data_IF_723309955762
#
_entry.id   IF_723309955762
#
_cell.length_a   1.000
_cell.length_b   1.000
_cell.length_c   1.000
_cell.angle_alpha   90.00
_cell.angle_beta   90.00
_cell.angle_gamma   90.00
#
_symmetry.space_group_name_H-M   'P 1'
#
loop_
_entity.id
_entity.type
_entity.pdbx_description
1 polymer ?
#
# COMPACT_ATOMS: atom_id res chain seq x y z
N UNK A 1 7.44 -13.58 12.27
CA UNK A 1 6.47 -13.91 11.41
C UNK A 1 5.32 -14.32 10.81
N UNK A 2 3.82 -13.97 11.39
CA UNK A 2 2.89 -14.80 10.78
C UNK A 2 2.92 -14.50 9.82
N UNK A 3 2.97 -15.10 8.32
CA UNK A 3 2.64 -14.82 7.45
C UNK A 3 1.11 -15.75 7.14
N UNK A 4 -0.04 -14.29 7.20
CA UNK A 4 -1.64 -14.48 7.23
C UNK A 4 -1.42 -15.22 5.73
N UNK A 5 -1.13 -15.01 4.74
CA UNK A 5 -1.48 -15.46 3.48
C UNK A 5 -1.93 -16.69 2.84
N UNK A 6 -0.85 -17.69 3.61
CA UNK A 6 -1.69 -19.45 3.52
C UNK A 6 -2.80 -19.84 3.81
N UNK A 7 -3.50 -18.92 4.85
CA UNK A 7 -4.68 -19.09 5.89
C UNK A 7 -6.02 -18.21 5.18
N UNK A 8 -5.71 -17.66 4.08
CA UNK A 8 -6.78 -16.71 3.12
C UNK A 8 -6.95 -17.26 2.06
N UNK A 9 -5.99 -18.30 1.82
CA UNK A 9 -6.71 -19.69 0.33
C UNK A 9 -7.75 -20.18 0.79
N UNK A 10 -8.83 -19.93 -0.42
CA UNK A 10 -10.07 -20.56 0.14
C UNK A 10 -10.80 -19.59 0.52
N UNK A 11 -10.85 -18.51 0.55
CA UNK A 11 -12.11 -17.43 1.59
C UNK A 11 -12.34 -16.68 -0.01
N UNK A 12 -13.55 -16.40 0.58
CA UNK A 12 -14.29 -15.64 -0.32
C UNK A 12 -14.17 -13.76 -0.19
N UNK A 13 -13.45 -13.59 -1.15
CA UNK A 13 -13.18 -11.94 -1.57
C UNK A 13 -14.15 -11.20 -2.11
N UNK A 14 -14.11 -10.49 -0.90
CA UNK A 14 -15.52 -9.08 -1.14
C UNK A 14 -15.00 -8.06 -1.45
N UNK A 15 -16.21 -6.50 -2.58
CA UNK A 15 -15.01 -5.51 -2.08
C UNK A 15 -15.95 -5.03 -0.82
N UNK A 16 -15.34 -3.54 -0.55
CA UNK A 16 -15.65 -2.42 0.12
C UNK A 16 -17.53 -2.64 0.65
N UNK A 17 -18.16 -3.02 -0.58
CA UNK A 17 -19.83 -3.19 0.08
C UNK A 17 -19.92 -4.08 -0.25
N UNK A 18 -19.49 -5.22 0.33
CA UNK A 18 -19.71 -6.76 0.65
C UNK A 18 -20.22 -7.62 -0.64
N UNK A 19 -19.82 -7.16 -1.93
CA UNK A 19 -20.00 -8.02 -2.78
C UNK A 19 -19.13 -8.78 -3.62
N UNK A 20 -19.66 -10.05 -3.20
CA UNK A 20 -18.33 -11.26 -3.73
C UNK A 20 -17.92 -10.93 -4.99
N UNK A 21 -16.32 -10.45 -4.90
CA UNK A 21 -15.82 -11.24 -6.55
C UNK A 21 -15.40 -11.99 -6.96
N UNK A 22 -15.07 -13.33 -5.99
CA UNK A 22 -14.88 -14.65 -6.44
C UNK A 22 -13.68 -15.09 -4.89
N UNK A 23 -13.25 -15.97 -4.76
CA UNK A 23 -12.85 -16.96 -4.28
C UNK A 23 -11.16 -17.14 -4.28
N UNK A 24 -10.08 -16.48 -3.66
CA UNK A 24 -8.82 -16.90 -3.37
C UNK A 24 -8.25 -18.42 -3.74
N UNK A 25 -7.39 -18.26 -4.82
CA UNK A 25 -7.19 -19.36 -5.24
C UNK A 25 -5.19 -19.68 -4.71
N UNK A 26 -4.56 -18.43 -4.83
CA UNK A 26 -3.51 -18.70 -4.62
C UNK A 26 -3.02 -17.38 -4.79
N UNK A 27 -1.15 -16.96 -4.84
CA UNK A 27 -0.91 -15.63 -4.28
C UNK A 27 0.77 -16.05 -5.08
N UNK A 28 0.74 -14.71 -5.68
CA UNK A 28 2.08 -14.44 -6.21
C UNK A 28 3.69 -13.96 -5.73
N UNK A 29 4.45 -14.56 -5.59
CA UNK A 29 5.88 -14.10 -4.63
C UNK A 29 6.62 -13.77 -6.00
N UNK A 30 7.78 -12.39 -5.41
CA UNK A 30 8.85 -12.02 -6.48
C UNK A 30 10.07 -12.87 -6.09
N UNK A 31 11.54 -13.02 -6.45
CA UNK A 31 12.53 -13.57 -6.06
C UNK A 31 12.82 -13.25 -4.93
N UNK A 32 12.55 -12.34 -4.57
CA UNK A 32 12.81 -11.80 -3.12
C UNK A 32 12.43 -12.36 -1.80
N UNK A 33 10.53 -13.08 -2.12
CA UNK A 33 9.87 -13.91 -1.47
C UNK A 33 9.01 -13.37 -0.80
N UNK A 34 8.45 -11.78 -1.76
CA UNK A 34 7.39 -11.12 -1.42
C UNK A 34 6.15 -11.49 -2.14
N UNK A 35 5.30 -11.32 -1.28
CA UNK A 35 3.95 -11.91 -1.75
C UNK A 35 3.26 -10.55 -2.73
N UNK A 36 3.20 -10.06 -4.18
CA UNK A 36 2.86 -8.95 -4.82
C UNK A 36 1.77 -9.08 -5.37
N UNK A 37 0.93 -10.32 -5.53
CA UNK A 37 -0.76 -10.31 -6.32
C UNK A 37 -1.50 -11.97 -5.21
N UNK A 38 -2.78 -11.25 -5.41
CA UNK A 38 -3.69 -12.39 -4.64
C UNK A 38 -3.99 -12.58 -6.13
N UNK A 39 -3.93 -14.06 -6.64
CA UNK A 39 -5.09 -14.79 -7.43
C UNK A 39 -6.46 -14.93 -7.16
N UNK A 40 -7.92 -14.40 -7.62
CA UNK A 40 -8.72 -15.13 -7.38
C UNK A 40 -9.73 -15.74 -8.44
N UNK A 41 -10.22 -17.07 -8.23
CA UNK A 41 -11.23 -17.11 -9.09
C UNK A 41 -12.68 -16.61 -9.55
N UNK A 42 -12.98 -16.02 -10.30
CA UNK A 42 -14.49 -15.06 -10.34
C UNK A 42 -15.56 -16.29 -10.19
N UNK A 43 -16.68 -15.43 -10.48
CA UNK A 43 -17.99 -16.25 -10.29
C UNK A 43 -17.87 -16.94 -12.10
N UNK A 44 -17.36 -16.38 -12.81
CA UNK A 44 -17.28 -16.43 -14.20
C UNK A 44 -15.74 -17.30 -14.61
N UNK A 45 -15.64 -18.09 -13.44
CA UNK A 45 -14.29 -19.20 -13.47
C UNK A 45 -12.85 -18.77 -14.62
N UNK A 46 -13.18 -17.07 -14.45
CA UNK A 46 -11.92 -16.42 -14.88
C UNK A 46 -10.65 -16.34 -13.82
N UNK A 47 -9.78 -16.68 -13.84
CA UNK A 47 -8.54 -16.09 -13.06
C UNK A 47 -8.65 -14.03 -13.24
N UNK A 48 -8.29 -13.95 -12.26
CA UNK A 48 -8.21 -12.52 -12.17
C UNK A 48 -6.92 -12.29 -11.09
N UNK A 49 -6.44 -11.18 -11.07
CA UNK A 49 -5.21 -10.74 -10.23
C UNK A 49 -5.56 -9.38 -9.85
N UNK A 50 -4.96 -9.43 -8.28
CA UNK A 50 -4.93 -8.14 -8.31
C UNK A 50 -3.77 -7.60 -7.68
N UNK A 51 -3.27 -6.77 -6.81
CA UNK A 51 -1.91 -6.53 -6.22
C UNK A 51 -2.37 -6.66 -4.92
N UNK A 52 -1.24 -7.01 -3.76
CA UNK A 52 -1.87 -7.83 -2.64
C UNK A 52 -2.18 -6.54 -1.34
N UNK A 53 -1.29 -5.62 -2.06
CA UNK A 53 -1.02 -4.44 -1.55
C UNK A 53 -2.85 -4.13 -1.23
N UNK A 54 -3.94 -4.41 -2.08
CA UNK A 54 -5.37 -4.23 -2.59
C UNK A 54 -5.90 -5.20 -1.32
N UNK A 55 -5.78 -5.95 -0.99
CA UNK A 55 -6.41 -7.02 0.00
C UNK A 55 -5.77 -6.44 1.42
N UNK A 56 -7.34 -6.53 2.18
CA UNK A 56 -7.93 -6.07 3.49
C UNK A 56 -8.15 -7.18 4.30
N UNK A 57 -7.90 -7.75 5.17
CA UNK A 57 -8.45 -8.65 6.03
C UNK A 57 -8.57 -8.61 7.36
N UNK A 58 -9.22 -9.12 8.18
CA UNK A 58 -9.98 -9.14 9.58
C UNK A 58 -9.98 -10.78 9.96
N UNK A 59 -10.32 -10.98 11.41
CA UNK A 59 -10.11 -12.68 11.37
C UNK A 59 -11.26 -13.32 10.64
N UNK A 60 -12.20 -12.58 10.83
CA UNK A 60 -13.52 -12.90 9.84
C UNK A 60 -13.96 -12.51 8.00
N UNK A 61 -13.23 -11.34 7.69
CA UNK A 61 -13.42 -10.87 6.30
C UNK A 61 -12.32 -10.85 5.59
N UNK A 62 -12.25 -10.93 4.05
CA UNK A 62 -11.25 -10.63 3.45
C UNK A 62 -12.09 -9.56 2.42
N UNK A 63 -11.71 -8.74 1.94
CA UNK A 63 -11.85 -7.76 1.20
C UNK A 63 -10.95 -7.23 0.09
N UNK A 64 -11.44 -6.96 -1.03
CA UNK A 64 -10.53 -5.83 -1.95
C UNK A 64 -10.88 -4.44 -1.78
N UNK A 65 -10.00 -3.88 -1.40
CA UNK A 65 -9.89 -1.98 -1.56
C UNK A 65 -9.82 -1.70 -2.99
N UNK A 66 -10.51 -0.62 -3.50
CA UNK A 66 -10.47 0.02 -4.46
C UNK A 66 -9.26 0.79 -4.83
N UNK A 67 -8.32 0.99 -5.75
CA UNK A 67 -7.09 1.89 -5.87
C UNK A 67 -7.50 2.76 -6.06
N UNK A 68 -7.96 3.77 -5.80
CA UNK A 68 -8.39 5.22 -5.64
C UNK A 68 -8.58 5.36 -4.06
N UNK A 69 -8.97 4.64 -3.07
CA UNK A 69 -9.03 4.43 -1.63
C UNK A 69 -7.37 4.18 -1.34
N UNK A 70 -7.11 3.08 -2.22
CA UNK A 70 -5.41 2.68 -1.19
C UNK A 70 -4.53 3.67 -1.95
N UNK A 71 -4.70 4.82 -3.33
CA UNK A 71 -3.78 5.57 -3.39
C UNK A 71 -3.82 6.72 -2.26
N UNK A 72 -5.28 6.98 -1.70
CA UNK A 72 -5.12 8.23 -1.01
C UNK A 72 -4.58 7.61 0.69
N UNK A 73 -4.79 6.56 0.72
CA UNK A 73 -4.34 5.84 1.77
C UNK A 73 -2.52 6.01 2.39
N UNK A 74 -2.04 5.87 1.29
CA UNK A 74 -0.68 5.50 0.87
C UNK A 74 -0.11 7.10 0.80
N UNK A 75 -0.81 8.00 0.03
CA UNK A 75 -0.51 9.50 0.00
C UNK A 75 -0.72 9.66 1.91
N UNK A 76 -1.59 9.27 2.28
CA UNK A 76 -1.89 9.98 3.55
C UNK A 76 -0.98 9.51 4.82
N UNK A 77 -0.36 7.88 4.48
CA UNK A 77 0.90 7.48 5.31
C UNK A 77 1.91 8.13 4.98
N UNK A 78 2.28 8.58 3.84
CA UNK A 78 3.72 9.32 3.53
C UNK A 78 3.69 10.68 3.48
N UNK A 79 2.41 11.20 3.81
CA UNK A 79 2.04 12.58 3.90
C UNK A 79 2.88 13.21 5.50
N UNK A 80 2.74 12.27 6.50
CA UNK A 80 3.33 13.36 7.62
C UNK A 80 4.65 13.03 7.99
N UNK A 81 5.39 12.18 7.40
CA UNK A 81 6.86 12.11 6.74
C UNK A 81 7.69 13.25 6.04
N UNK A 82 6.87 13.50 4.85
CA UNK A 82 7.24 14.97 4.26
C UNK A 82 7.16 15.89 4.90
N UNK A 83 5.79 16.27 5.78
CA UNK A 83 5.49 17.27 6.04
C UNK A 83 6.73 17.78 7.35
N UNK A 84 6.94 16.62 8.50
CA UNK A 84 8.39 16.45 9.25
C UNK A 84 9.16 16.51 8.26
N UNK A 85 9.40 16.44 7.70
CA UNK A 85 11.03 16.46 6.97
C UNK A 85 11.30 17.65 6.45
N UNK A 86 9.88 18.65 6.10
CA UNK A 86 9.83 19.93 5.34
C UNK A 86 10.12 20.86 6.31
N UNK A 87 9.57 20.87 7.40
CA UNK A 87 9.74 21.87 9.24
C UNK A 87 11.02 21.50 9.17
N UNK A 88 11.86 20.06 9.87
CA UNK A 88 12.80 20.28 9.85
C UNK A 88 13.66 21.15 9.25
N UNK A 89 13.93 21.07 8.07
CA UNK A 89 14.83 21.68 6.89
C UNK A 89 14.57 23.28 6.95
N UNK A 90 13.15 23.43 6.81
CA UNK A 90 13.08 24.81 7.18
C UNK A 90 13.30 25.89 8.60
N UNK A 91 13.07 24.54 9.74
CA UNK A 91 14.26 25.05 10.82
C UNK A 91 15.26 25.06 10.88
N UNK A 92 16.22 24.33 10.48
CA UNK A 92 17.91 24.57 10.41
C UNK A 92 18.08 25.81 9.41
N UNK A 93 17.14 25.79 8.36
CA UNK A 93 17.73 26.85 7.43
C UNK A 93 17.17 28.29 7.76
N UNK A 94 16.34 28.11 9.22
CA UNK A 94 16.09 29.82 9.83
C UNK A 94 16.86 29.94 10.81
N UNK A 95 17.55 28.79 11.76
CA UNK A 95 18.58 29.05 12.65
C UNK A 95 19.60 29.20 12.22
N UNK A 96 19.94 29.28 10.33
CA UNK A 96 20.87 29.14 10.26
C UNK A 96 22.25 27.90 9.98
N UNK A 97 21.67 27.36 10.93
CA UNK A 97 22.45 25.84 10.70
C UNK A 97 23.11 24.92 9.00
N UNK A 98 22.14 25.17 8.31
CA UNK A 98 22.64 24.99 7.14
C UNK A 98 22.72 26.30 6.16
N UNK A 99 23.26 26.11 5.04
CA UNK A 99 23.81 26.99 3.55
C UNK A 99 22.24 27.12 2.89
N UNK A 100 22.32 28.57 2.17
CA UNK A 100 21.24 28.33 1.22
C UNK A 100 21.09 27.48 0.07
N UNK A 101 21.95 26.85 -0.02
CA UNK A 101 22.41 26.11 -1.00
C UNK A 101 22.06 24.52 -0.85
N UNK A 102 22.51 24.17 0.42
CA UNK A 102 22.12 22.78 1.43
C UNK A 102 20.26 23.09 1.31
N UNK A 103 19.93 23.93 1.78
CA UNK A 103 18.42 24.14 1.72
C UNK A 103 17.92 24.25 0.47
N UNK A 104 18.23 24.60 -0.68
CA UNK A 104 17.21 24.64 -2.25
C UNK A 104 17.63 23.00 -2.65
N UNK A 105 19.06 22.43 -2.38
CA UNK A 105 19.09 20.70 -2.93
C UNK A 105 18.34 19.77 -2.14
N UNK A 106 17.73 20.15 -0.95
CA UNK A 106 17.24 18.82 0.15
C UNK A 106 15.73 19.61 -0.25
N UNK A 107 15.24 20.41 -0.17
CA UNK A 107 13.66 20.57 -1.04
C UNK A 107 13.78 20.69 -2.06
N UNK A 108 14.89 20.72 -3.59
CA UNK A 108 14.02 20.32 -4.32
C UNK A 108 14.09 18.33 -4.43
N UNK A 109 14.98 17.52 -3.64
CA UNK A 109 14.35 15.89 -3.45
C UNK A 109 13.45 15.67 -2.51
N UNK A 110 12.96 16.96 -1.66
CA UNK A 110 11.08 16.81 -0.81
C UNK A 110 10.18 16.81 -1.74
N UNK A 111 10.30 17.19 -2.47
CA UNK A 111 9.24 18.01 -3.70
C UNK A 111 8.97 17.20 -4.64
N UNK A 112 10.23 15.78 -4.83
CA UNK A 112 9.85 15.18 -6.12
C UNK A 112 8.95 14.31 -5.98
#
# INVERSE_FOLDING_TARGET
MNNVFPSLIGRTLKDENGKEIGRIVSFIIDSSGNVREVLIESKSEMLVRYPVERLKYSQEDVFLVFDVERRVEEICEKMPVLLKKREILESLFKNKEILPEIYESLSAEIDK
#
